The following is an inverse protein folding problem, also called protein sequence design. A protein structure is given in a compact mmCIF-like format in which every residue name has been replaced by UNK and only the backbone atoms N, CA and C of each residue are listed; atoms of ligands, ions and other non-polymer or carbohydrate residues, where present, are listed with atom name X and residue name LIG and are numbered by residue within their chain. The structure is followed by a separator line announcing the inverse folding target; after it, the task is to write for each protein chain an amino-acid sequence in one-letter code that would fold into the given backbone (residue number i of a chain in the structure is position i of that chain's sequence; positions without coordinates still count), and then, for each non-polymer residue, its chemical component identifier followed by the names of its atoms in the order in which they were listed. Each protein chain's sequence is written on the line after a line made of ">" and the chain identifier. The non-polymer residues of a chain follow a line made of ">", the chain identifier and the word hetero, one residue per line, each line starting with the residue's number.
data_IF_067449709216
#
_entry.id   IF_067449709216
#
_cell.length_a   1.000
_cell.length_b   1.000
_cell.length_c   1.000
_cell.angle_alpha   90.00
_cell.angle_beta   90.00
_cell.angle_gamma   90.00
#
_symmetry.space_group_name_H-M   'P 1'
#
loop_
_entity.id
_entity.type
_entity.pdbx_description
1 polymer ?
#
# COMPACT_ATOMS: atom_id res chain seq x y z
N UNK A 1 46.14 -36.46 41.49
CA UNK A 1 47.37 -35.81 40.98
C UNK A 1 47.76 -35.36 39.89
N UNK A 2 47.71 -34.19 39.54
CA UNK A 2 48.00 -33.20 39.13
C UNK A 2 49.35 -33.76 38.54
N UNK A 3 49.55 -34.41 37.77
CA UNK A 3 51.17 -34.42 36.55
C UNK A 3 51.58 -33.25 36.25
N UNK A 4 52.20 -32.58 36.92
CA UNK A 4 53.29 -30.92 36.76
C UNK A 4 54.05 -31.48 35.79
N UNK A 5 54.73 -30.73 34.45
CA UNK A 5 55.49 -31.19 33.64
C UNK A 5 56.81 -31.46 34.19
N UNK A 6 58.34 -32.12 34.29
CA UNK A 6 59.19 -32.41 35.25
C UNK A 6 60.19 -31.10 34.56
N UNK A 7 59.82 -30.30 33.40
CA UNK A 7 60.97 -29.42 33.11
C UNK A 7 60.38 -27.80 33.62
N UNK A 8 61.29 -27.42 34.28
CA UNK A 8 60.65 -25.84 34.90
C UNK A 8 60.68 -24.92 33.46
N UNK A 9 60.93 -24.83 32.23
CA UNK A 9 61.37 -24.19 31.08
C UNK A 9 59.92 -23.88 30.33
N UNK A 10 59.23 -25.58 30.41
CA UNK A 10 57.81 -25.91 29.72
C UNK A 10 56.58 -25.18 30.58
N UNK A 11 56.69 -25.16 32.16
CA UNK A 11 55.76 -24.60 33.04
C UNK A 11 55.94 -22.80 32.79
N UNK A 12 57.06 -21.82 32.73
CA UNK A 12 57.13 -20.84 32.30
C UNK A 12 57.14 -20.55 31.23
N UNK A 13 57.01 -21.19 30.19
CA UNK A 13 56.62 -21.68 28.34
C UNK A 13 55.14 -21.09 28.65
N UNK A 14 54.49 -22.28 29.30
CA UNK A 14 52.77 -21.83 28.96
C UNK A 14 52.30 -21.59 29.76
N UNK A 15 52.95 -20.70 31.13
CA UNK A 15 52.64 -19.18 32.01
C UNK A 15 52.40 -18.45 31.30
N UNK A 16 53.39 -17.38 30.81
CA UNK A 16 53.68 -16.94 29.55
C UNK A 16 52.87 -16.73 28.87
N UNK A 17 52.22 -17.59 27.92
CA UNK A 17 51.51 -17.95 26.89
C UNK A 17 50.29 -17.81 27.33
N UNK A 18 49.75 -17.61 28.58
CA UNK A 18 48.56 -17.73 29.29
C UNK A 18 48.30 -16.24 29.68
N UNK A 19 49.18 -15.79 30.44
CA UNK A 19 49.44 -14.30 30.69
C UNK A 19 49.18 -13.40 29.26
N UNK A 20 49.74 -13.84 27.86
CA UNK A 20 49.58 -13.29 26.85
C UNK A 20 47.92 -13.39 25.99
N UNK A 21 47.47 -14.45 26.13
CA UNK A 21 46.17 -15.11 26.06
C UNK A 21 44.93 -13.55 27.23
N UNK A 22 45.42 -13.71 28.65
CA UNK A 22 44.88 -13.01 29.47
C UNK A 22 45.16 -11.50 28.95
N UNK A 23 45.93 -10.86 28.56
CA UNK A 23 46.30 -9.15 27.74
C UNK A 23 45.68 -9.06 26.76
N UNK A 24 45.49 -10.29 26.33
CA UNK A 24 44.70 -9.68 24.98
C UNK A 24 43.57 -9.76 25.17
N UNK A 25 42.33 -10.90 26.08
CA UNK A 25 41.46 -10.92 26.36
C UNK A 25 40.89 -9.48 27.10
N UNK A 26 41.69 -8.95 27.64
CA UNK A 26 41.77 -7.54 28.80
C UNK A 26 41.77 -6.31 27.65
N UNK A 27 42.27 -6.55 27.01
CA UNK A 27 42.61 -5.26 25.48
C UNK A 27 41.41 -4.99 24.71
N UNK A 28 40.71 -6.58 24.52
CA UNK A 28 39.98 -6.78 23.66
C UNK A 28 38.77 -6.22 24.80
N UNK A 29 37.99 -6.56 25.76
CA UNK A 29 37.25 -6.10 26.85
C UNK A 29 37.12 -4.61 27.05
N UNK A 30 38.48 -4.30 27.08
CA UNK A 30 38.93 -2.57 27.09
C UNK A 30 38.71 -1.72 25.75
N UNK A 31 38.78 -2.17 24.78
CA UNK A 31 38.84 -1.61 23.60
C UNK A 31 36.85 -1.29 22.98
N UNK A 32 36.45 -2.46 23.15
CA UNK A 32 34.69 -2.80 23.40
C UNK A 32 33.94 -2.10 24.16
N UNK A 33 34.56 -1.86 25.52
CA UNK A 33 33.74 -0.82 26.39
C UNK A 33 33.23 0.17 25.92
N UNK A 34 34.07 1.26 25.21
CA UNK A 34 33.57 2.80 24.77
C UNK A 34 32.31 2.23 23.64
N UNK A 35 32.99 1.31 22.74
CA UNK A 35 31.53 0.76 21.94
C UNK A 35 30.54 0.60 21.97
N UNK A 36 30.22 -0.27 23.73
CA UNK A 36 29.18 -0.75 24.00
C UNK A 36 28.12 0.55 24.23
N UNK A 37 29.25 1.50 25.30
CA UNK A 37 28.48 2.44 26.19
C UNK A 37 28.31 3.90 25.17
N UNK A 38 28.72 3.91 23.89
CA UNK A 38 28.22 5.14 22.88
C UNK A 38 27.02 4.18 21.80
N UNK A 39 26.97 2.87 21.89
CA UNK A 39 25.76 1.97 21.42
C UNK A 39 24.07 1.93 22.57
N UNK A 40 24.35 2.41 23.63
CA UNK A 40 23.73 2.71 24.77
C UNK A 40 22.93 4.18 24.72
N UNK A 41 24.09 4.92 24.79
CA UNK A 41 23.57 6.58 24.74
C UNK A 41 22.91 6.60 23.80
N UNK A 42 22.94 5.85 22.74
CA UNK A 42 22.36 6.47 21.50
C UNK A 42 21.36 5.78 21.38
N UNK A 43 21.05 4.28 21.89
CA UNK A 43 19.84 3.49 21.80
C UNK A 43 19.13 4.48 22.83
N UNK A 44 19.11 4.67 23.74
CA UNK A 44 18.23 5.69 24.95
C UNK A 44 17.78 6.74 23.90
N UNK A 45 18.99 7.35 23.65
CA UNK A 45 18.30 9.26 22.81
C UNK A 45 17.40 8.54 22.12
N UNK A 46 17.21 7.72 20.82
CA UNK A 46 16.19 6.87 19.87
C UNK A 46 15.16 6.87 20.38
N UNK A 47 14.90 6.07 21.67
CA UNK A 47 14.19 5.43 22.40
C UNK A 47 13.16 6.98 23.07
N UNK A 48 14.24 8.02 23.55
CA UNK A 48 13.53 9.35 23.95
C UNK A 48 12.88 9.98 23.07
N UNK A 49 13.50 10.34 21.85
CA UNK A 49 12.92 11.01 20.71
C UNK A 49 11.39 10.01 20.37
N UNK A 50 11.55 8.49 20.53
CA UNK A 50 10.37 7.89 20.03
C UNK A 50 9.06 8.26 21.05
N UNK A 51 9.48 8.27 22.25
CA UNK A 51 8.97 8.52 22.85
C UNK A 51 7.85 10.12 23.17
N UNK A 52 9.01 10.83 22.65
CA UNK A 52 8.54 11.97 22.96
C UNK A 52 7.74 12.33 22.18
N UNK A 53 7.74 11.39 20.84
CA UNK A 53 7.07 11.77 19.20
C UNK A 53 5.58 11.40 19.70
N UNK A 54 5.43 10.12 20.65
CA UNK A 54 4.19 9.05 20.76
C UNK A 54 3.19 9.70 21.83
N UNK A 55 3.87 11.19 23.04
CA UNK A 55 3.17 11.66 23.98
C UNK A 55 2.47 13.06 23.44
N UNK A 56 3.56 13.41 22.07
CA UNK A 56 3.04 14.91 20.82
C UNK A 56 1.77 14.32 19.91
N UNK A 57 1.55 13.40 19.52
CA UNK A 57 1.00 12.55 19.20
C UNK A 57 -0.33 12.70 19.71
N UNK A 58 -0.31 12.36 20.91
CA UNK A 58 -1.66 12.10 22.00
C UNK A 58 -2.20 13.77 22.52
N UNK A 59 -1.38 15.16 22.18
CA UNK A 59 -1.63 15.78 22.39
C UNK A 59 -1.87 16.75 20.78
N UNK A 60 -1.89 16.20 19.55
CA UNK A 60 -2.01 16.15 18.67
C UNK A 60 -1.50 17.59 17.60
N UNK A 61 -0.08 17.40 18.82
CA UNK A 61 0.61 18.21 17.95
C UNK A 61 1.66 17.67 16.73
N UNK A 62 1.23 17.37 15.59
CA UNK A 62 1.15 16.28 14.46
C UNK A 62 2.71 17.24 14.10
N UNK A 63 2.93 18.25 13.72
CA UNK A 63 4.48 19.10 12.88
C UNK A 63 5.72 18.66 14.39
N UNK A 64 5.37 18.40 15.59
CA UNK A 64 6.05 18.23 16.62
C UNK A 64 6.74 17.13 16.75
N UNK A 65 5.40 16.31 16.79
CA UNK A 65 5.72 14.58 16.68
C UNK A 65 6.67 14.41 15.43
N UNK A 66 6.82 14.49 14.62
CA UNK A 66 6.97 14.06 13.15
C UNK A 66 8.73 14.62 13.35
N UNK A 67 8.88 16.24 13.89
CA UNK A 67 10.40 15.76 14.33
C UNK A 67 10.89 15.38 15.00
N UNK A 68 9.86 14.95 16.33
CA UNK A 68 10.56 14.06 17.06
C UNK A 68 10.97 12.82 16.49
N UNK A 69 10.34 12.00 15.66
CA UNK A 69 10.11 10.69 15.19
C UNK A 69 11.46 10.76 13.78
N UNK A 70 11.57 11.77 13.45
CA UNK A 70 13.02 12.27 12.41
C UNK A 70 14.21 12.12 13.22
N UNK A 71 13.79 12.68 14.52
CA UNK A 71 15.23 12.45 15.31
C UNK A 71 15.41 10.83 15.85
N UNK A 72 14.47 10.41 16.04
CA UNK A 72 14.02 8.88 16.45
C UNK A 72 14.73 8.39 15.47
N UNK A 73 14.41 8.39 14.34
CA UNK A 73 15.15 7.51 12.94
C UNK A 73 16.57 8.24 12.64
N UNK A 74 16.56 9.53 12.62
CA UNK A 74 18.40 9.60 12.28
C UNK A 74 19.14 9.01 13.75
N UNK A 75 18.84 8.76 14.93
CA UNK A 75 19.29 8.63 16.04
C UNK A 75 19.76 6.73 15.73
N UNK A 76 19.73 6.04 14.37
CA UNK A 76 19.28 4.98 13.85
C UNK A 76 20.68 4.35 14.58
N UNK A 77 20.88 3.18 15.50
CA UNK A 77 21.80 2.69 15.98
C UNK A 77 21.20 0.85 15.35
N UNK A 78 22.19 0.37 15.10
CA UNK A 78 21.89 -1.37 15.00
C UNK A 78 20.98 -2.06 15.80
N UNK A 79 20.71 -1.57 16.81
CA UNK A 79 19.93 -2.12 18.16
C UNK A 79 18.20 -1.77 17.79
N UNK A 80 17.94 -0.59 17.42
CA UNK A 80 16.39 0.08 16.95
C UNK A 80 16.00 -0.62 15.87
N UNK A 81 17.18 -1.43 14.84
CA UNK A 81 17.11 -2.13 13.90
C UNK A 81 16.36 -3.38 13.90
N UNK A 82 16.50 -3.87 15.46
CA UNK A 82 16.25 -5.46 15.73
C UNK A 82 15.07 -5.24 16.77
N UNK A 83 14.80 -4.30 16.78
CA UNK A 83 13.27 -4.03 18.08
C UNK A 83 12.14 -3.54 16.76
N UNK A 84 10.98 -3.69 17.22
CA UNK A 84 9.56 -2.94 16.67
C UNK A 84 9.13 -1.59 16.72
N UNK A 85 10.03 -0.76 17.64
CA UNK A 85 10.27 0.50 17.95
C UNK A 85 10.73 0.90 16.35
N UNK A 86 11.37 0.47 15.41
CA UNK A 86 11.68 1.51 14.56
C UNK A 86 10.47 1.23 13.33
N UNK A 87 10.00 -0.02 13.26
CA UNK A 87 8.37 -0.13 12.67
C UNK A 87 7.15 0.91 13.29
N UNK A 88 6.95 0.73 14.62
CA UNK A 88 6.09 2.24 14.67
C UNK A 88 6.99 3.70 14.84
N UNK A 89 7.78 3.59 14.94
CA UNK A 89 8.43 4.77 14.71
C UNK A 89 8.00 5.40 12.95
N UNK A 90 8.15 4.59 11.87
CA UNK A 90 7.42 4.68 10.68
C UNK A 90 6.28 5.11 10.83
N UNK A 91 5.15 4.01 11.56
CA UNK A 91 4.17 3.87 11.54
C UNK A 91 3.30 4.94 11.94
N UNK A 92 4.14 5.64 13.01
CA UNK A 92 3.63 7.40 14.11
C UNK A 92 4.09 8.05 13.39
N UNK A 93 4.95 7.90 12.75
CA UNK A 93 5.03 9.33 11.70
C UNK A 93 4.18 9.55 10.42
N UNK A 94 4.13 8.27 10.03
CA UNK A 94 2.98 8.48 8.63
C UNK A 94 1.36 8.90 9.43
N UNK A 95 1.11 7.97 10.25
CA UNK A 95 0.23 9.02 10.90
C UNK A 95 0.03 10.53 11.19
N UNK A 96 0.90 10.66 11.73
CA UNK A 96 0.84 12.46 11.92
C UNK A 96 1.33 13.03 10.68
N UNK A 97 2.10 12.34 9.09
CA UNK A 97 1.58 13.11 8.25
C UNK A 97 0.33 13.47 7.19
N UNK A 98 -0.29 11.69 7.98
CA UNK A 98 -1.77 11.99 7.07
C UNK A 98 -2.49 12.99 7.91
N UNK A 99 -2.67 12.92 9.08
CA UNK A 99 -3.51 13.90 10.19
C UNK A 99 -3.41 14.88 9.34
N UNK A 100 -2.11 15.90 9.09
CA UNK A 100 -1.93 17.00 8.14
C UNK A 100 -2.30 17.09 7.04
N UNK A 101 -2.64 16.07 6.69
CA UNK A 101 -2.97 15.80 4.81
C UNK A 101 -1.82 15.80 3.89
N UNK A 102 -0.60 15.45 4.66
CA UNK A 102 0.41 15.60 3.87
C UNK A 102 1.26 14.06 3.35
N UNK A 103 0.03 13.88 2.20
CA UNK A 103 0.13 12.20 1.72
C UNK A 103 1.44 12.23 0.95
N UNK A 104 2.08 12.80 0.00
CA UNK A 104 3.46 12.80 -0.29
C UNK A 104 4.71 12.51 0.51
N UNK A 105 4.62 13.52 2.05
CA UNK A 105 5.52 12.76 2.47
C UNK A 105 5.33 11.84 3.66
N UNK A 106 3.57 11.32 3.53
CA UNK A 106 3.86 10.12 3.95
C UNK A 106 3.93 9.20 3.31
N UNK A 107 4.09 9.09 2.04
CA UNK A 107 4.24 8.04 0.48
C UNK A 107 5.48 7.40 0.73
N UNK A 108 6.48 8.44 0.90
CA UNK A 108 7.82 8.67 1.35
C UNK A 108 8.41 8.26 2.42
N UNK A 109 7.39 8.15 3.02
CA UNK A 109 7.96 7.92 4.83
C UNK A 109 7.20 6.15 4.94
N UNK A 110 6.13 5.86 4.33
CA UNK A 110 5.79 4.74 4.14
C UNK A 110 6.59 3.70 2.81
N UNK A 111 7.17 4.37 2.15
CA UNK A 111 8.17 3.56 0.98
C UNK A 111 9.59 3.09 1.61
N UNK A 112 9.82 4.30 2.79
CA UNK A 112 10.92 3.82 2.91
C UNK A 112 11.15 2.76 4.63
N UNK A 113 9.80 2.84 5.06
CA UNK A 113 9.52 1.80 6.10
C UNK A 113 8.75 0.45 5.26
N UNK A 114 7.95 -0.16 4.26
CA UNK A 114 8.05 -1.19 3.52
C UNK A 114 9.43 -1.71 2.91
N UNK A 115 10.41 -0.38 2.90
CA UNK A 115 11.94 -1.07 2.28
C UNK A 115 12.38 -2.53 3.37
N UNK A 116 11.96 -1.74 4.73
CA UNK A 116 12.68 -2.67 5.86
C UNK A 116 11.55 -3.89 6.01
N UNK A 117 10.37 -3.58 6.03
CA UNK A 117 9.40 -3.97 6.42
C UNK A 117 8.18 -4.59 5.72
N UNK A 118 8.23 -5.16 4.57
CA UNK A 118 7.82 -5.42 3.02
C UNK A 118 6.38 -5.67 3.74
N UNK A 119 6.20 -6.94 4.21
CA UNK A 119 4.67 -7.27 4.69
C UNK A 119 3.95 -6.67 5.77
N UNK A 120 4.40 -5.40 6.33
CA UNK A 120 3.22 -4.53 7.57
C UNK A 120 2.05 -4.37 6.70
N UNK A 121 0.78 -4.37 7.77
CA UNK A 121 -0.33 -4.46 7.03
C UNK A 121 -0.67 -2.94 7.08
N UNK A 122 0.13 -1.96 8.33
CA UNK A 122 -0.56 -0.82 8.60
C UNK A 122 0.03 0.09 7.24
N UNK A 123 1.40 -0.18 6.77
CA UNK A 123 2.10 0.67 6.02
C UNK A 123 1.71 0.36 4.85
N UNK A 124 1.07 -0.49 4.22
CA UNK A 124 0.65 -0.80 3.18
C UNK A 124 -0.71 -0.19 3.14
N UNK A 125 -1.85 -0.58 4.19
CA UNK A 125 -2.93 0.20 4.72
C UNK A 125 -3.02 1.90 4.30
N UNK A 126 -2.06 2.30 4.96
CA UNK A 126 -1.73 4.00 4.33
C UNK A 126 -1.56 4.03 3.72
N UNK A 127 -0.61 3.29 2.32
CA UNK A 127 -0.02 3.40 1.32
C UNK A 127 -1.58 3.99 0.26
N UNK A 128 -2.14 2.71 0.65
CA UNK A 128 -3.43 2.65 -0.21
C UNK A 128 -4.20 4.36 0.36
N UNK A 129 -4.72 4.42 1.30
CA UNK A 129 -5.39 5.81 1.58
C UNK A 129 -4.72 6.79 1.37
N UNK A 130 -3.17 7.24 1.43
CA UNK A 130 -2.61 8.48 1.01
C UNK A 130 -2.91 8.23 -0.56
N UNK A 131 -2.57 7.44 -1.03
CA UNK A 131 -2.76 7.56 -2.91
C UNK A 131 -4.26 7.61 -3.35
N UNK A 132 -4.91 7.19 -2.62
CA UNK A 132 -6.59 7.22 -3.05
C UNK A 132 -6.63 8.89 -2.81
N UNK A 133 -5.94 9.90 -1.40
CA UNK A 133 -6.41 11.10 -1.24
C UNK A 133 -6.33 11.87 -1.95
N UNK A 134 -4.59 11.23 -3.22
CA UNK A 134 -3.86 12.34 -4.06
C UNK A 134 -4.82 11.71 -5.41
N UNK A 135 -5.30 11.07 -5.47
CA UNK A 135 -6.83 10.66 -6.37
C UNK A 135 -5.62 9.49 -7.11
N UNK A 136 -4.45 8.85 -7.13
CA UNK A 136 -4.13 7.44 -7.73
C UNK A 136 -5.02 6.42 -7.39
N UNK A 137 -6.05 6.43 -7.41
CA UNK A 137 -6.76 5.06 -7.54
C UNK A 137 -6.25 3.91 -8.00
N UNK A 138 -5.89 3.62 -8.94
CA UNK A 138 -4.96 2.21 -9.55
C UNK A 138 -4.16 1.61 -8.25
N UNK A 139 -3.13 2.73 -8.16
CA UNK A 139 -2.11 2.97 -7.28
C UNK A 139 -2.21 2.08 -5.91
N UNK A 140 -3.39 3.13 -5.03
CA UNK A 140 -4.71 2.96 -4.14
C UNK A 140 -4.43 1.40 -4.04
N UNK A 141 -5.90 0.58 -5.29
CA UNK A 141 -6.26 -0.41 -4.95
C UNK A 141 -5.07 -2.12 -5.54
N UNK A 142 -4.26 -1.41 -5.86
CA UNK A 142 -2.93 -2.26 -5.74
C UNK A 142 -2.05 -2.25 -4.12
N UNK A 143 -2.06 -0.88 -3.47
CA UNK A 143 -1.79 -1.04 -2.04
C UNK A 143 -2.76 -1.66 -1.52
N UNK A 144 -4.13 -1.92 -1.25
CA UNK A 144 -5.15 -2.38 -0.65
C UNK A 144 -4.72 -4.02 -0.95
N UNK A 145 -4.97 -4.26 -2.23
CA UNK A 145 -4.51 -5.54 -2.50
C UNK A 145 -3.53 -6.35 -2.26
N UNK A 146 -2.21 -5.61 -1.57
CA UNK A 146 -1.21 -5.84 -1.02
C UNK A 146 -1.53 -6.38 0.61
N UNK A 147 -2.58 -6.08 1.29
CA UNK A 147 -2.78 -5.59 2.42
C UNK A 147 -3.64 -7.00 3.04
N UNK A 148 -4.79 -6.77 1.35
CA UNK A 148 -5.65 -8.37 1.55
C UNK A 148 -4.98 -9.63 1.18
N UNK A 149 -3.46 -9.76 0.71
CA UNK A 149 -2.03 -10.64 0.42
C UNK A 149 -1.92 -10.87 1.66
N UNK A 150 -1.93 -9.98 2.80
CA UNK A 150 -1.25 -10.09 4.25
C UNK A 150 -2.14 -10.43 5.05
N UNK A 151 -3.63 -9.69 4.68
CA UNK A 151 -5.09 -9.90 6.03
C UNK A 151 -5.89 -10.31 5.26
N UNK A 152 -6.27 -11.33 4.41
CA UNK A 152 -7.45 -11.39 3.41
C UNK A 152 -9.10 -11.15 4.26
N UNK A 153 -8.96 -10.79 5.13
CA UNK A 153 -10.19 -10.47 5.91
C UNK A 153 -9.93 -9.01 6.71
N UNK A 154 -8.97 -8.27 6.30
CA UNK A 154 -8.67 -6.77 6.62
C UNK A 154 -10.47 -5.66 6.17
N UNK A 155 -11.35 -6.18 7.10
CA UNK A 155 -12.22 -4.95 6.76
C UNK A 155 -12.24 -3.73 6.23
N UNK A 156 -11.08 -2.95 6.76
CA UNK A 156 -10.65 -1.34 6.17
C UNK A 156 -10.01 -1.26 4.73
N UNK A 157 -9.62 -2.46 4.24
CA UNK A 157 -9.08 -2.36 3.17
C UNK A 157 -10.13 -3.03 2.38
N UNK A 158 -11.29 -3.59 2.22
CA UNK A 158 -12.23 -4.14 1.48
C UNK A 158 -13.04 -2.83 1.21
N UNK A 159 -13.33 -2.28 2.68
CA UNK A 159 -14.03 -0.86 2.36
C UNK A 159 -13.63 0.19 1.59
N UNK A 160 -12.32 0.95 1.61
CA UNK A 160 -11.52 1.35 1.29
C UNK A 160 -11.38 0.90 -0.34
N UNK A 161 -10.82 -0.10 -0.87
CA UNK A 161 -11.30 -0.67 -2.00
C UNK A 161 -11.94 -0.65 -2.75
N UNK A 162 -13.48 -1.01 -2.29
CA UNK A 162 -14.73 -0.16 -2.65
C UNK A 162 -14.56 1.20 -3.23
N UNK A 163 -14.71 2.16 -2.48
CA UNK A 163 -14.73 3.57 -2.26
C UNK A 163 -13.84 3.94 -3.53
N UNK A 164 -12.67 3.00 -3.81
CA UNK A 164 -11.16 3.23 -4.67
C UNK A 164 -11.99 2.90 -6.13
N UNK A 165 -13.03 1.95 -6.20
CA UNK A 165 -13.43 1.39 -7.46
C UNK A 165 -14.85 2.44 -7.68
N UNK A 166 -15.86 2.66 -6.95
CA UNK A 166 -16.63 3.61 -6.83
C UNK A 166 -15.73 4.97 -7.97
N UNK A 167 -14.85 5.21 -7.27
CA UNK A 167 -14.61 6.59 -7.69
C UNK A 167 -13.88 6.34 -8.98
N UNK A 168 -13.61 4.86 -9.36
CA UNK A 168 -13.10 4.64 -11.06
C UNK A 168 -14.14 4.53 -11.76
N UNK A 169 -15.49 4.21 -11.32
CA UNK A 169 -16.73 4.15 -12.42
C UNK A 169 -16.69 2.57 -12.28
N UNK A 170 -15.65 1.27 -11.68
CA UNK A 170 -15.39 0.05 -11.52
C UNK A 170 -16.79 -0.47 -10.75
N UNK A 171 -18.42 -0.48 -11.01
CA UNK A 171 -19.43 -0.28 -9.47
C UNK A 171 -19.41 -1.95 -9.85
N UNK A 172 -19.47 -2.74 -10.11
CA UNK A 172 -19.38 -4.01 -10.40
C UNK A 172 -18.43 -4.84 -9.10
N UNK A 173 -16.94 -4.19 -9.44
CA UNK A 173 -16.24 -4.75 -8.69
C UNK A 173 -16.31 -4.38 -7.19
N UNK A 174 -16.88 -2.98 -7.43
CA UNK A 174 -17.11 -2.24 -6.12
C UNK A 174 -18.00 -2.82 -5.23
N UNK A 175 -19.46 -3.50 -5.88
CA UNK A 175 -20.40 -4.55 -5.18
C UNK A 175 -19.85 -5.66 -4.81
N UNK A 176 -18.55 -6.60 -5.72
CA UNK A 176 -17.97 -7.31 -4.99
C UNK A 176 -17.04 -6.87 -3.73
N UNK A 177 -16.45 -5.90 -3.50
CA UNK A 177 -15.10 -5.77 -2.62
C UNK A 177 -16.01 -5.33 -1.45
N UNK A 178 -17.31 -4.44 -1.00
CA UNK A 178 -18.02 -4.22 -0.50
C UNK A 178 -18.70 -5.79 0.25
N UNK A 179 -18.87 -6.37 -0.57
CA UNK A 179 -19.76 -8.03 -0.32
C UNK A 179 -19.24 -8.63 0.37
N UNK A 180 -17.60 -8.90 0.03
CA UNK A 180 -16.39 -9.24 0.73
C UNK A 180 -16.78 -8.85 2.52
N UNK A 181 -16.90 -7.55 2.25
CA UNK A 181 -16.34 -6.85 3.55
C UNK A 181 -17.87 -7.01 4.52
N UNK A 182 -19.29 -7.05 4.08
CA UNK A 182 -19.85 -7.46 5.04
C UNK A 182 -20.26 -8.95 5.10
N UNK A 183 -19.42 -10.49 4.23
CA UNK A 183 -19.45 -11.45 4.76
C UNK A 183 -18.49 -11.24 6.07
N UNK A 184 -17.49 -10.59 6.47
CA UNK A 184 -16.50 -10.46 7.13
C UNK A 184 -17.14 -9.80 8.67
N UNK A 185 -18.25 -9.46 8.69
CA UNK A 185 -18.78 -8.21 9.59
C UNK A 185 -20.23 -7.92 9.44
N UNK A 186 -21.29 -9.10 8.73
CA UNK A 186 -22.42 -8.50 8.93
C UNK A 186 -23.13 -7.84 9.84
N UNK A 187 -23.98 -6.56 9.14
CA UNK A 187 -24.34 -5.54 9.43
C UNK A 187 -23.49 -4.14 9.74
N UNK A 188 -22.11 -4.46 9.32
CA UNK A 188 -21.27 -3.45 9.10
C UNK A 188 -21.96 -1.91 8.28
N UNK A 189 -22.42 -1.10 8.82
CA UNK A 189 -22.97 0.24 8.51
C UNK A 189 -22.44 0.62 7.01
N UNK A 190 -20.93 0.68 7.34
CA UNK A 190 -20.23 1.85 6.39
C UNK A 190 -20.32 0.23 4.72
N UNK A 191 -20.14 -1.06 5.62
CA UNK A 191 -20.11 -1.69 3.98
C UNK A 191 -21.22 -1.63 3.34
N UNK A 192 -22.68 -1.58 4.25
CA UNK A 192 -23.78 -1.54 3.76
C UNK A 192 -24.30 -0.62 2.88
N UNK A 193 -24.38 0.47 3.31
CA UNK A 193 -24.04 1.91 2.51
C UNK A 193 -23.08 2.00 1.20
N UNK A 194 -22.02 1.61 1.32
CA UNK A 194 -21.29 1.16 0.45
C UNK A 194 -21.79 0.37 -0.81
N UNK A 195 -22.11 -0.95 -0.58
CA UNK A 195 -22.70 -1.76 -0.87
C UNK A 195 -24.13 -1.08 -1.91
N UNK A 196 -25.13 -0.61 -1.07
CA UNK A 196 -26.07 -0.30 -1.49
C UNK A 196 -26.03 0.86 -3.16
N UNK A 197 -24.47 2.08 -2.49
CA UNK A 197 -24.43 2.84 -3.30
C UNK A 197 -23.63 1.84 -4.74
N UNK A 198 -22.70 1.10 -4.36
CA UNK A 198 -22.36 0.36 -5.57
C UNK A 198 -23.21 -0.61 -6.51
N UNK A 199 -24.46 -1.21 -6.31
CA UNK A 199 -25.28 -1.68 -6.74
C UNK A 199 -26.30 -0.37 -7.65
N UNK A 200 -26.41 0.24 -6.93
CA UNK A 200 -27.29 1.64 -7.59
C UNK A 200 -26.40 1.94 -8.60
N UNK A 201 -25.17 2.37 -7.88
CA UNK A 201 -24.36 2.81 -9.74
C UNK A 201 -24.31 1.80 -10.24
N UNK A 202 -24.21 0.54 -10.74
CA UNK A 202 -24.06 -0.40 -11.52
C UNK A 202 -25.09 -0.20 -12.32
N UNK A 203 -26.42 -0.48 -11.49
CA UNK A 203 -27.37 -0.68 -12.19
C UNK A 203 -27.80 0.54 -13.19
N UNK A 204 -27.61 2.13 -12.68
CA UNK A 204 -27.60 3.19 -13.55
C UNK A 204 -26.57 3.06 -14.78
N UNK A 205 -25.82 2.37 -14.54
CA UNK A 205 -24.67 2.29 -15.42
C UNK A 205 -25.25 1.90 -16.57
N UNK A 206 -25.66 0.51 -16.54
CA UNK A 206 -26.07 -0.63 -16.93
C UNK A 206 -27.44 -0.27 -17.93
N UNK A 207 -27.81 0.68 -17.37
CA UNK A 207 -29.25 1.12 -18.22
C UNK A 207 -28.54 2.02 -19.09
N UNK A 208 -27.90 2.65 -18.96
CA UNK A 208 -27.43 4.02 -19.75
C UNK A 208 -26.63 3.23 -20.81
N UNK A 209 -26.18 2.28 -20.99
CA UNK A 209 -25.60 1.74 -21.59
C UNK A 209 -25.85 0.88 -22.42
N UNK A 210 -27.67 0.45 -22.01
CA UNK A 210 -28.40 -0.25 -22.94
C UNK A 210 -29.01 1.27 -24.14
N UNK A 211 -29.44 1.97 -23.41
CA UNK A 211 -29.94 2.99 -23.93
C UNK A 211 -29.18 3.67 -25.25
N UNK A 212 -27.98 3.45 -24.55
CA UNK A 212 -26.67 3.96 -25.71
C UNK A 212 -27.00 2.60 -27.08
N UNK A 213 -26.80 1.91 -26.70
CA UNK A 213 -26.53 0.24 -27.40
C UNK A 213 -28.30 0.78 -28.55
N UNK A 214 -29.11 0.67 -27.79
CA UNK A 214 -30.50 0.89 -28.78
C UNK A 214 -30.66 1.73 -29.45
N UNK A 215 -30.19 3.23 -29.27
CA UNK A 215 -29.93 4.17 -30.15
C UNK A 215 -28.99 4.20 -31.38
N UNK A 216 -27.88 3.11 -31.19
CA UNK A 216 -27.11 3.32 -31.71
C UNK A 216 -27.23 2.27 -32.80
N UNK A 217 -28.58 1.07 -32.63
CA UNK A 217 -28.59 0.48 -33.52
C UNK A 217 -29.93 1.05 -34.23
N UNK A 218 -30.54 1.89 -33.75
CA UNK A 218 -31.82 2.81 -34.34
C UNK A 218 -31.25 3.49 -35.37
N UNK A 219 -30.02 4.12 -35.00
CA UNK A 219 -29.45 5.10 -36.09
C UNK A 219 -28.86 4.54 -37.05
N UNK A 220 -27.75 2.92 -37.10
CA UNK A 220 -27.53 1.91 -37.94
C UNK A 220 -28.88 1.22 -39.03
N UNK A 221 -29.54 0.98 -38.04
CA UNK A 221 -31.13 0.78 -39.12
C UNK A 221 -31.59 1.75 -40.05
N UNK A 222 -31.62 2.92 -39.52
CA UNK A 222 -32.11 4.10 -40.64
C UNK A 222 -30.97 4.62 -41.87
N UNK A 223 -29.97 4.38 -41.31
CA UNK A 223 -28.67 4.90 -42.19
C UNK A 223 -28.66 3.49 -42.99
N UNK A 224 -29.35 2.05 -43.00
CA UNK A 224 -29.39 1.27 -43.90
C UNK A 224 -30.38 0.92 -45.12
N UNK A 225 -31.75 1.47 -44.43
CA UNK A 225 -32.98 1.37 -45.19
C UNK A 225 -32.69 2.68 -46.44
N UNK A 226 -32.11 4.23 -45.72
CA UNK A 226 -31.41 5.10 -46.54
C UNK A 226 -30.90 5.07 -47.66
N UNK A 227 -29.72 3.49 -47.29
CA UNK A 227 -28.86 3.53 -48.39
C UNK A 227 -29.47 2.99 -49.48
N UNK A 228 -30.24 1.90 -48.79
CA UNK A 228 -30.92 0.96 -49.82
C UNK A 228 -31.90 1.64 -50.61
N UNK A 229 -32.68 2.34 -50.02
CA UNK A 229 -33.53 3.41 -50.91
C UNK A 229 -32.90 4.46 -51.95
N UNK A 230 -31.54 5.03 -51.52
CA UNK A 230 -31.67 6.14 -52.40
C UNK A 230 -30.13 5.56 -53.32
N UNK A 231 -29.76 4.42 -53.11
CA UNK A 231 -28.59 3.26 -53.72
C UNK A 231 -29.35 2.67 -55.12
N UNK A 232 -30.51 2.01 -54.86
CA UNK A 232 -31.21 1.23 -56.06
C UNK A 232 -31.51 2.01 -57.11
N UNK A 233 -30.91 2.19 -58.49
CA UNK A 233 -31.04 2.29 -58.75
C UNK A 233 -32.92 2.28 -59.76
N UNK A 234 -33.12 3.52 -60.21
CA UNK A 234 -34.40 3.42 -59.96
C UNK A 234 -34.34 2.42 -61.73
N UNK A 235 -35.48 1.16 -61.53
CA UNK A 235 -35.40 0.04 -62.41
C UNK A 235 -35.80 1.02 -63.98
N UNK A 236 -34.73 -0.23 -64.83
CA UNK A 236 -34.96 0.43 -66.31
C UNK A 236 -36.44 0.37 -66.68
N UNK A 237 -36.87 1.66 -67.21
CA UNK A 237 -38.58 1.11 -67.94
C UNK A 237 -37.96 0.40 -68.99
N UNK A 238 -38.26 -0.49 -69.37
CA UNK A 238 -38.59 -1.48 -69.99
C UNK A 238 -38.97 -0.80 -71.41
N UNK A 239 -38.77 -0.11 -73.01
CA UNK A 239 -38.58 0.16 -73.78
C UNK A 239 -39.88 -0.44 -74.53
N UNK A 240 -40.89 0.52 -74.68
CA UNK A 240 -42.67 0.29 -74.73
C UNK A 240 -42.44 -0.36 -76.50
N UNK A 241 -42.84 -1.54 -76.57
CA UNK A 241 -42.78 -2.01 -78.23
C UNK A 241 -43.93 -1.47 -79.04
N UNK A 242 -42.98 -0.30 -79.99
CA UNK A 242 -43.74 0.33 -80.93
C UNK A 242 -44.59 -0.63 -81.71
N UNK A 243 -45.71 -0.89 -81.88
CA UNK A 243 -46.70 -2.03 -82.69
C UNK A 243 -46.19 -1.57 -83.86
N UNK A 244 -45.54 -2.01 -84.89
CA UNK A 244 -46.22 -1.65 -86.15
C UNK A 244 -47.05 -1.89 -86.83
N UNK A 245 -47.96 -1.47 -87.31
CA UNK A 245 -49.71 -1.42 -88.34
C UNK A 245 -48.74 -1.45 -89.59
N UNK A 246 -49.46 -2.71 -89.88
CA UNK A 246 -49.11 -3.11 -91.56
C UNK A 246 -50.13 -2.61 -92.03
N UNK A 247 -50.12 -1.76 -93.26
CA UNK A 247 -51.21 -1.58 -94.38
C UNK A 247 -50.57 -2.13 -95.36
#
# INVERSE_FOLDING_TARGET
>A
NINLPKNPNVVVMKIGQFIHILAILFITVVLLQPVMAAENETTDAATAYYNAGVNLLEEKQYERAIASFDQALASNTTMIRLSDALLYTYQNKVYALIQLNNYTAALQTIDQGLTLYGNDEKLWYNKGFALFRLEKYQDALNAYDNVLRINNASLPALNNKGDTLLQMGRYQDAVDAYTRANAIQPNDTYSLDGLARAQSAAMTSNQTTLIIVVLLVIVAAGGLVYYVKFRTPAAEKKPEKRSRSKI
#
